data_IF_110503145124
#
_entry.id   IF_110503145124
#
_cell.length_a   1.000
_cell.length_b   1.000
_cell.length_c   1.000
_cell.angle_alpha   90.00
_cell.angle_beta   90.00
_cell.angle_gamma   90.00
#
_symmetry.space_group_name_H-M   'P 1'
#
loop_
_entity.id
_entity.type
_entity.pdbx_description
1 polymer ?
#
# COMPACT_ATOMS: atom_id res chain seq x y z
N UNK A 1 22.57 -35.00 -43.15
CA UNK A 1 21.38 -33.31 -43.39
C UNK A 1 20.67 -33.23 -42.49
N UNK A 2 20.10 -33.83 -42.10
CA UNK A 2 19.18 -33.94 -41.25
C UNK A 2 19.30 -33.18 -39.43
N UNK A 3 20.53 -33.58 -38.51
CA UNK A 3 20.96 -33.15 -37.77
C UNK A 3 21.39 -31.47 -37.84
N UNK A 4 21.75 -30.74 -39.02
CA UNK A 4 22.14 -29.31 -38.53
C UNK A 4 21.00 -28.80 -38.95
N UNK A 5 19.70 -29.16 -39.15
CA UNK A 5 17.76 -28.27 -39.71
C UNK A 5 17.84 -28.50 -37.61
N UNK A 6 17.77 -29.53 -37.25
CA UNK A 6 17.65 -29.50 -35.76
C UNK A 6 18.14 -28.60 -34.97
N UNK A 7 19.55 -28.81 -35.21
CA UNK A 7 20.51 -27.42 -34.42
C UNK A 7 20.00 -26.21 -34.50
N UNK A 8 19.89 -25.71 -35.88
CA UNK A 8 19.44 -24.54 -36.18
C UNK A 8 18.29 -24.09 -35.88
N UNK A 9 17.51 -24.94 -35.28
CA UNK A 9 16.02 -24.43 -34.55
C UNK A 9 16.44 -24.20 -33.49
N UNK A 10 17.12 -24.89 -32.57
CA UNK A 10 17.46 -24.91 -31.34
C UNK A 10 17.68 -23.26 -30.96
N UNK A 11 18.84 -22.94 -31.66
CA UNK A 11 19.50 -21.95 -31.68
C UNK A 11 18.55 -20.54 -31.67
N UNK A 12 17.62 -20.56 -33.08
CA UNK A 12 16.93 -19.66 -33.01
C UNK A 12 15.60 -19.62 -31.94
N UNK A 13 14.81 -20.73 -31.18
CA UNK A 13 14.72 -20.82 -30.15
C UNK A 13 15.43 -20.16 -28.69
N UNK A 14 16.93 -20.76 -28.79
CA UNK A 14 17.46 -19.76 -27.42
C UNK A 14 17.96 -18.72 -27.73
N UNK A 15 17.94 -17.80 -28.89
CA UNK A 15 18.55 -16.48 -29.21
C UNK A 15 16.91 -16.24 -29.00
N UNK A 16 15.42 -16.23 -29.88
CA UNK A 16 14.58 -15.88 -28.76
C UNK A 16 14.24 -15.97 -27.48
N UNK A 17 14.48 -17.25 -26.76
CA UNK A 17 14.49 -17.02 -25.63
C UNK A 17 15.75 -15.56 -24.56
N UNK A 18 16.79 -15.55 -25.24
CA UNK A 18 17.65 -14.77 -24.53
C UNK A 18 17.14 -13.09 -24.80
N UNK A 19 16.32 -12.89 -25.87
CA UNK A 19 16.10 -11.85 -26.72
C UNK A 19 14.86 -11.36 -25.76
N UNK A 20 14.27 -12.53 -25.06
CA UNK A 20 12.70 -12.27 -24.52
C UNK A 20 13.01 -12.38 -23.32
N UNK A 21 14.60 -12.73 -22.40
CA UNK A 21 14.88 -12.69 -21.14
C UNK A 21 15.72 -11.78 -20.58
N UNK A 22 16.18 -10.61 -22.41
CA UNK A 22 16.62 -9.21 -21.97
C UNK A 22 15.63 -8.13 -21.87
N UNK A 23 14.90 -8.16 -22.96
CA UNK A 23 13.64 -7.62 -22.62
C UNK A 23 12.52 -7.51 -21.33
N UNK A 24 12.67 -8.24 -20.73
CA UNK A 24 12.32 -8.44 -19.50
C UNK A 24 12.75 -7.95 -18.50
N UNK A 25 14.19 -7.93 -18.59
CA UNK A 25 15.35 -7.29 -17.74
C UNK A 25 15.46 -5.79 -17.79
N UNK A 26 14.90 -5.16 -18.97
CA UNK A 26 15.11 -3.67 -19.87
C UNK A 26 13.84 -3.39 -19.63
N UNK A 27 12.31 -4.00 -19.07
CA UNK A 27 11.63 -2.60 -18.10
C UNK A 27 12.57 -2.04 -17.79
N UNK A 28 13.39 -1.19 -17.64
CA UNK A 28 13.71 -0.50 -16.93
C UNK A 28 12.57 0.61 -16.89
N UNK A 29 12.06 0.70 -16.27
CA UNK A 29 11.15 2.11 -15.28
C UNK A 29 11.71 3.05 -15.65
N UNK A 30 11.17 3.90 -16.99
CA UNK A 30 11.56 4.88 -18.05
C UNK A 30 11.48 6.13 -16.97
N UNK A 31 10.60 6.28 -16.02
CA UNK A 31 10.77 7.03 -14.69
C UNK A 31 10.69 6.09 -13.44
N UNK A 32 11.16 6.83 -12.54
CA UNK A 32 11.32 6.49 -10.94
C UNK A 32 9.90 6.37 -10.62
N UNK A 33 9.66 7.50 -10.10
CA UNK A 33 8.28 7.88 -9.52
C UNK A 33 7.38 9.25 -10.84
N UNK A 34 6.34 9.12 -10.59
CA UNK A 34 5.33 9.40 -11.87
C UNK A 34 5.30 10.89 -10.75
N UNK A 35 5.32 11.80 -11.89
CA UNK A 35 6.18 13.59 -11.89
C UNK A 35 4.77 14.44 -10.85
N UNK A 36 3.26 13.74 -11.04
CA UNK A 36 2.82 13.96 -9.97
C UNK A 36 2.39 13.80 -8.62
N UNK A 37 3.00 12.38 -8.24
CA UNK A 37 3.24 11.63 -7.31
C UNK A 37 4.34 12.36 -6.23
N UNK A 38 5.31 13.50 -7.22
CA UNK A 38 5.83 14.45 -6.45
C UNK A 38 5.46 15.62 -5.89
N UNK A 39 3.86 16.46 -6.49
CA UNK A 39 3.28 17.27 -5.75
C UNK A 39 2.54 16.77 -5.01
N UNK A 40 2.96 17.27 -3.86
CA UNK A 40 2.25 17.35 -2.54
C UNK A 40 1.01 17.69 -2.29
N UNK A 41 1.15 18.59 -2.84
CA UNK A 41 -0.38 19.33 -3.00
C UNK A 41 -1.25 18.97 -3.75
N UNK A 42 -1.60 17.88 -4.12
CA UNK A 42 -2.47 17.17 -5.01
C UNK A 42 -2.63 15.78 -4.30
N UNK A 43 -2.29 15.66 -3.27
CA UNK A 43 -2.36 14.48 -2.14
C UNK A 43 -3.68 14.62 -1.27
N UNK A 44 -3.74 13.60 -0.71
CA UNK A 44 -4.93 13.68 0.49
C UNK A 44 -4.74 14.73 1.87
N UNK A 45 -3.84 15.09 1.99
CA UNK A 45 -3.13 15.47 2.90
C UNK A 45 -3.51 16.75 3.34
N UNK A 46 -3.33 17.88 2.38
CA UNK A 46 -3.68 19.49 2.65
C UNK A 46 -5.70 18.99 2.73
N UNK A 47 -6.39 18.32 2.16
CA UNK A 47 -7.64 18.20 1.99
C UNK A 47 -7.74 17.63 3.59
N UNK A 48 -7.49 16.71 3.88
CA UNK A 48 -7.82 16.13 5.17
C UNK A 48 -7.46 17.06 6.85
N UNK A 49 -6.63 18.06 6.02
CA UNK A 49 -5.85 19.24 7.54
C UNK A 49 -7.09 20.00 7.57
N UNK A 50 -7.56 20.59 6.16
CA UNK A 50 -8.94 21.88 6.01
C UNK A 50 -10.21 20.83 6.61
N UNK A 51 -10.27 19.91 6.55
CA UNK A 51 -11.44 18.88 7.31
C UNK A 51 -11.31 19.15 8.55
N UNK A 52 -9.78 18.80 8.81
CA UNK A 52 -10.37 18.32 10.59
C UNK A 52 -10.29 20.75 11.46
N UNK A 53 -9.80 21.22 10.28
CA UNK A 53 -9.52 22.70 10.99
C UNK A 53 -11.40 22.86 10.63
N UNK A 54 -11.87 23.23 9.43
CA UNK A 54 -12.93 24.10 8.83
C UNK A 54 -14.38 23.06 9.11
N UNK A 55 -14.32 21.60 8.31
CA UNK A 55 -15.61 20.30 9.59
C UNK A 55 -15.32 19.33 9.82
N UNK A 56 -15.51 19.29 11.05
CA UNK A 56 -15.19 17.85 11.70
C UNK A 56 -16.51 16.58 11.15
N UNK A 57 -17.14 16.99 11.02
CA UNK A 57 -18.68 16.17 10.40
C UNK A 57 -18.11 15.50 8.81
N UNK A 58 -17.70 16.31 8.14
CA UNK A 58 -16.63 15.88 7.02
C UNK A 58 -15.76 14.84 7.28
N UNK A 59 -15.21 14.95 8.04
CA UNK A 59 -13.60 15.00 8.44
C UNK A 59 -14.01 13.05 9.05
N UNK A 60 -15.12 13.34 9.96
CA UNK A 60 -15.82 11.89 10.44
C UNK A 60 -16.45 11.20 9.02
N UNK A 61 -17.14 11.79 8.35
CA UNK A 61 -17.23 10.77 7.57
C UNK A 61 -15.97 10.60 6.13
N UNK A 62 -15.24 11.31 6.11
CA UNK A 62 -14.25 10.59 4.96
C UNK A 62 -13.32 9.57 6.19
N UNK A 63 -13.37 9.64 7.16
CA UNK A 63 -12.44 8.76 7.80
C UNK A 63 -13.31 7.42 8.23
N UNK A 64 -14.86 7.81 8.59
CA UNK A 64 -15.67 6.88 9.29
C UNK A 64 -15.66 6.66 10.79
N UNK A 65 -14.80 8.06 11.53
CA UNK A 65 -13.57 7.73 12.52
C UNK A 65 -13.89 8.92 12.89
N UNK A 66 -14.28 9.61 14.17
CA UNK A 66 -13.81 11.25 14.82
C UNK A 66 -12.97 11.36 15.10
N UNK A 67 -12.37 12.32 15.33
CA UNK A 67 -10.91 13.23 15.31
C UNK A 67 -10.18 12.92 16.49
N UNK A 68 -10.96 12.90 17.44
CA UNK A 68 -10.19 12.47 18.88
C UNK A 68 -9.92 10.91 19.04
N UNK A 69 -10.81 10.09 18.29
CA UNK A 69 -10.85 8.51 18.42
C UNK A 69 -9.68 8.59 17.55
N UNK A 70 -9.47 9.15 16.14
CA UNK A 70 -7.59 9.04 15.58
C UNK A 70 -6.75 9.56 16.10
N UNK A 71 -6.65 10.49 16.44
CA UNK A 71 -5.61 11.01 17.53
C UNK A 71 -5.45 10.06 18.56
N UNK A 72 -6.15 9.36 19.44
CA UNK A 72 -5.90 8.46 20.16
C UNK A 72 -5.34 7.62 19.42
N UNK A 73 -5.91 6.29 18.28
CA UNK A 73 -5.77 5.40 17.56
C UNK A 73 -4.29 5.66 16.90
N UNK A 74 -4.22 6.99 16.54
CA UNK A 74 -3.08 7.75 15.72
C UNK A 74 -1.41 7.57 17.11
N UNK A 75 -1.71 7.63 18.29
CA UNK A 75 -0.37 7.54 19.02
C UNK A 75 -0.04 6.51 19.65
N UNK A 76 -1.00 5.58 19.82
CA UNK A 76 -1.23 3.68 20.18
C UNK A 76 -0.15 3.27 18.81
N UNK A 77 -0.53 3.53 17.55
CA UNK A 77 0.09 3.17 16.30
C UNK A 77 1.30 3.34 15.90
N UNK A 78 1.67 4.52 16.33
CA UNK A 78 2.53 5.65 15.70
C UNK A 78 3.80 5.39 15.62
N UNK A 79 4.36 4.60 17.06
CA UNK A 79 5.75 4.05 17.03
C UNK A 79 6.35 2.73 16.22
N UNK A 80 5.04 2.02 16.23
CA UNK A 80 5.38 0.88 15.53
C UNK A 80 5.20 1.14 13.60
N UNK A 81 4.24 2.10 12.90
CA UNK A 81 4.63 2.50 11.82
C UNK A 81 5.50 3.75 11.51
N UNK A 82 6.14 4.25 12.59
CA UNK A 82 7.34 5.08 12.12
C UNK A 82 8.51 4.53 11.52
N UNK A 83 8.46 4.94 10.54
CA UNK A 83 9.68 4.65 9.33
C UNK A 83 10.85 5.67 9.15
N UNK A 84 12.41 5.29 9.51
CA UNK A 84 13.35 6.03 8.83
C UNK A 84 13.13 6.59 7.20
N UNK A 85 13.83 7.87 7.50
CA UNK A 85 14.18 8.30 6.00
C UNK A 85 15.11 7.77 5.48
N UNK A 86 15.09 7.80 3.98
CA UNK A 86 15.97 7.15 3.36
C UNK A 86 17.15 7.86 2.40
N UNK A 87 17.81 8.06 2.43
CA UNK A 87 19.19 8.94 1.22
C UNK A 87 18.19 9.19 -0.21
N UNK A 88 17.22 8.37 -0.49
CA UNK A 88 16.53 8.59 -1.80
C UNK A 88 14.83 9.25 -1.77
N UNK A 89 14.65 8.20 -0.55
CA UNK A 89 12.88 8.82 -0.46
C UNK A 89 12.84 9.13 1.08
N UNK A 90 12.15 10.33 1.32
CA UNK A 90 11.39 10.55 2.80
C UNK A 90 10.27 9.37 3.32
N UNK A 91 10.64 8.57 4.41
CA UNK A 91 9.69 7.79 4.62
C UNK A 91 8.00 8.71 4.59
N UNK A 92 7.00 7.93 4.42
CA UNK A 92 5.48 8.64 5.08
C UNK A 92 5.52 8.42 6.27
N UNK A 93 5.01 9.38 6.47
CA UNK A 93 4.44 9.46 8.40
C UNK A 93 3.49 8.53 8.56
N UNK A 94 3.77 8.39 9.77
CA UNK A 94 2.69 7.20 10.32
C UNK A 94 1.19 7.81 10.19
N UNK A 95 1.06 9.00 10.55
CA UNK A 95 -0.31 9.47 10.13
C UNK A 95 -1.04 9.90 8.54
N UNK A 96 -0.30 9.85 7.58
CA UNK A 96 -0.55 9.38 6.44
C UNK A 96 -0.55 7.92 5.84
N UNK A 97 -0.01 6.78 6.70
CA UNK A 97 -0.36 5.72 6.54
C UNK A 97 -1.35 5.52 7.31
N UNK A 98 -1.73 5.52 8.36
CA UNK A 98 -3.19 5.39 8.91
C UNK A 98 -3.81 6.13 8.62
N UNK A 99 -4.17 7.72 7.96
CA UNK A 99 -5.35 7.69 6.97
C UNK A 99 -5.47 6.97 5.72
N UNK A 100 -4.53 6.93 4.82
CA UNK A 100 -4.68 5.90 4.14
C UNK A 100 -4.99 4.40 3.94
N UNK A 101 -4.90 4.12 4.85
CA UNK A 101 -5.80 2.86 5.63
C UNK A 101 -6.75 2.86 5.98
N UNK A 102 -7.45 3.76 7.06
CA UNK A 102 -8.39 3.65 6.89
C UNK A 102 -9.15 4.25 5.97
N UNK A 103 -9.05 4.96 5.56
CA UNK A 103 -10.00 5.43 3.82
C UNK A 103 -10.17 4.12 3.09
N UNK A 104 -8.95 3.37 3.04
CA UNK A 104 -8.87 2.42 2.18
C UNK A 104 -10.21 1.44 2.56
N UNK A 105 -10.43 1.13 4.22
CA UNK A 105 -10.90 0.06 5.09
C UNK A 105 -12.65 0.55 4.89
N UNK A 106 -12.87 2.20 5.26
CA UNK A 106 -13.91 3.04 4.90
C UNK A 106 -14.92 2.65 3.92
N UNK A 107 -13.59 2.65 2.38
CA UNK A 107 -14.28 3.07 1.26
C UNK A 107 -14.37 1.80 0.30
N UNK A 108 -13.67 0.61 0.75
CA UNK A 108 -13.57 -0.61 0.09
C UNK A 108 -12.76 -0.43 -1.09
N UNK A 109 -12.26 0.27 -1.96
CA UNK A 109 -12.13 0.66 -3.01
C UNK A 109 -10.51 -0.15 -3.91
N UNK A 110 -10.37 -0.20 -4.50
CA UNK A 110 -9.29 -0.84 -5.34
C UNK A 110 -7.84 0.29 -4.87
N UNK A 111 -6.86 -0.36 -4.80
CA UNK A 111 -5.41 0.42 -4.82
C UNK A 111 -5.43 1.54 -5.95
N UNK A 112 -5.34 1.16 -7.15
CA UNK A 112 -5.63 1.76 -8.38
C UNK A 112 -6.21 2.98 -8.56
N UNK A 113 -7.50 3.01 -7.50
CA UNK A 113 -8.19 4.09 -7.76
C UNK A 113 -7.88 5.11 -6.64
N UNK A 114 -7.45 4.43 -5.37
CA UNK A 114 -7.18 5.52 -4.19
C UNK A 114 -5.39 6.15 -4.24
N UNK A 115 -4.94 5.66 -5.32
CA UNK A 115 -3.66 6.09 -5.86
C UNK A 115 -3.75 7.58 -6.33
N UNK A 116 -4.78 7.84 -6.92
CA UNK A 116 -5.33 9.17 -7.32
C UNK A 116 -5.42 10.17 -6.25
N UNK A 117 -6.16 10.08 -5.67
CA UNK A 117 -6.72 10.94 -4.24
C UNK A 117 -5.79 10.69 -3.29
N UNK A 118 -5.12 9.78 -3.17
CA UNK A 118 -4.07 10.19 -1.84
C UNK A 118 -2.89 10.43 -2.19
N UNK A 119 -2.25 10.17 -3.56
CA UNK A 119 -1.01 10.60 -3.97
C UNK A 119 -0.13 9.47 -3.26
N UNK A 120 -0.16 8.31 -3.22
CA UNK A 120 0.43 7.30 -2.80
C UNK A 120 0.54 6.01 -4.32
N UNK A 121 2.09 5.64 -4.71
CA UNK A 121 1.75 4.46 -5.56
C UNK A 121 1.19 3.37 -4.98
N UNK A 122 0.24 2.82 -6.18
CA UNK A 122 -0.63 1.79 -5.87
C UNK A 122 0.44 0.65 -5.36
N UNK A 123 1.55 0.55 -5.52
CA UNK A 123 2.91 -0.53 -4.96
C UNK A 123 2.99 -0.47 -3.87
N UNK A 124 3.13 0.90 -3.43
CA UNK A 124 3.08 0.93 -1.92
C UNK A 124 2.16 1.06 -1.26
N UNK A 125 0.66 0.87 -1.80
CA UNK A 125 -0.33 0.40 -0.50
C UNK A 125 -0.23 -0.80 -0.20
N UNK A 126 -0.02 -1.72 -1.20
CA UNK A 126 0.27 -3.39 -1.43
C UNK A 126 1.14 -3.81 -0.10
N UNK A 127 2.17 -2.60 0.55
CA UNK A 127 2.88 -2.77 1.60
C UNK A 127 2.47 -2.41 2.82
N UNK A 128 1.85 -1.11 2.79
CA UNK A 128 1.04 -0.37 3.67
C UNK A 128 0.16 -0.59 4.67
N UNK A 129 -0.83 -1.11 3.62
CA UNK A 129 -2.40 -1.33 4.07
C UNK A 129 -1.90 -2.24 5.00
N UNK A 130 -1.26 -3.80 4.77
CA UNK A 130 -0.95 -4.72 5.42
C UNK A 130 -0.29 -4.21 6.65
N UNK A 131 0.69 -4.06 6.43
CA UNK A 131 1.53 -3.58 7.98
C UNK A 131 0.50 -2.97 8.57
N UNK A 132 -0.11 -1.63 7.88
CA UNK A 132 -1.24 -1.18 9.26
C UNK A 132 -1.80 -2.14 9.95
N UNK A 133 -2.79 -2.48 9.11
CA UNK A 133 -3.75 -3.26 9.44
C UNK A 133 -3.17 -4.54 10.22
N UNK A 134 -2.10 -5.12 10.36
CA UNK A 134 -1.32 -6.20 11.09
C UNK A 134 -0.94 -5.20 12.43
N UNK A 135 -0.34 -4.17 12.34
CA UNK A 135 0.29 -3.40 13.84
C UNK A 135 -1.58 -2.70 14.54
N UNK A 136 -2.63 -2.16 13.38
CA UNK A 136 -3.56 -2.14 14.21
C UNK A 136 -4.53 -3.41 15.26
N UNK A 137 -4.33 -4.49 14.52
CA UNK A 137 -4.48 -5.85 14.80
C UNK A 137 -3.63 -6.54 16.37
N UNK A 138 -2.77 -6.10 16.39
CA UNK A 138 -1.52 -6.62 17.67
C UNK A 138 -2.34 -5.62 18.45
N UNK A 139 -2.72 -4.21 18.45
CA UNK A 139 -3.03 -3.40 19.08
C UNK A 139 -4.15 -3.20 19.81
N UNK A 140 -5.54 -3.45 19.07
CA UNK A 140 -6.37 -3.56 19.54
C UNK A 140 -7.20 -4.89 19.54
N UNK A 141 -6.97 -6.36 19.31
CA UNK A 141 -7.27 -7.25 19.26
C UNK A 141 -7.24 -7.64 20.76
N UNK A 142 -6.30 -7.63 21.72
CA UNK A 142 -6.33 -7.80 23.02
C UNK A 142 -7.51 -6.48 23.65
N UNK A 143 -7.91 -5.88 23.40
CA UNK A 143 -8.72 -4.83 23.99
C UNK A 143 -10.48 -5.26 23.63
N UNK A 144 -10.38 -5.10 22.27
CA UNK A 144 -11.43 -4.99 21.66
C UNK A 144 -12.33 -6.83 21.11
N UNK A 145 -11.18 -7.13 20.62
CA UNK A 145 -11.64 -8.32 19.81
C UNK A 145 -11.75 -9.40 21.18
N UNK A 146 -12.58 -9.69 21.88
CA UNK A 146 -12.95 -11.16 22.85
C UNK A 146 -13.47 -12.04 21.59
N UNK A 147 -12.26 -12.73 21.55
CA UNK A 147 -12.65 -14.34 20.84
C UNK A 147 -13.36 -14.65 21.68
N UNK A 148 -14.32 -14.92 21.78
CA UNK A 148 -14.86 -16.31 22.38
C UNK A 148 -14.24 -17.18 21.56
N UNK A 149 -13.56 -18.22 22.91
CA UNK A 149 -12.38 -19.41 22.77
C UNK A 149 -13.89 -20.57 22.43
N UNK A 150 -14.44 -20.26 21.24
CA UNK A 150 -14.99 -21.75 20.71
C UNK A 150 -14.53 -22.49 19.62
N UNK A 151 -13.92 -23.45 19.63
CA UNK A 151 -13.25 -24.53 19.08
C UNK A 151 -12.69 -24.24 17.95
N UNK A 152 -11.42 -24.82 17.64
CA UNK A 152 -10.40 -25.02 17.01
C UNK A 152 -11.41 -25.25 15.22
N UNK A 153 -11.59 -24.15 15.13
CA UNK A 153 -11.39 -24.38 13.07
C UNK A 153 -10.57 -24.06 12.63
N UNK A 154 -9.67 -25.06 12.05
CA UNK A 154 -8.83 -24.72 10.93
C UNK A 154 -9.78 -23.92 10.02
N UNK A 155 -9.11 -23.03 9.76
CA UNK A 155 -9.95 -21.63 8.71
C UNK A 155 -8.98 -21.48 7.71
N UNK A 156 -8.71 -22.68 6.83
CA UNK A 156 -8.18 -22.12 5.80
C UNK A 156 -8.17 -20.86 5.21
N UNK A 157 -6.82 -20.03 5.21
CA UNK A 157 -6.76 -18.92 4.39
C UNK A 157 -5.13 -18.87 4.27
N UNK A 158 -4.53 -19.88 4.01
CA UNK A 158 -3.19 -20.05 2.85
C UNK A 158 -3.50 -21.19 1.71
N UNK A 159 -4.55 -20.26 0.71
CA UNK A 159 -3.98 -21.15 -0.90
C UNK A 159 -4.18 -19.62 -1.78
#
# INVERSE_FOLDING_TARGET
>A
MKDNKINATLLVGMMGYIIIRRRRRTRNRAKWVKTWLLRKELHHMPLVRQLQEDDPDDFKNYLRMDEATFKYLLDLVKNKLTKKDTVMRRAIPPEERLIATLRYLASGRYYNCLRFSAGIAEQTFGYIIPETCRVLYEILAPEYLKVKKGNKLKMIIYL
#
